data_IF_212558063505
#
_entry.id   IF_212558063505
#
_cell.length_a   1.000
_cell.length_b   1.000
_cell.length_c   1.000
_cell.angle_alpha   90.00
_cell.angle_beta   90.00
_cell.angle_gamma   90.00
#
_symmetry.space_group_name_H-M   'P 1'
#
loop_
_entity.id
_entity.type
_entity.pdbx_description
1 polymer ?
#
# COMPACT_ATOMS: atom_id res chain seq x y z
N UNK A 1 -1.79 -8.72 -1.59
CA UNK A 1 -2.32 -7.74 -1.00
C UNK A 1 -2.73 -6.70 -1.81
N UNK A 2 -1.58 -5.55 -2.41
CA UNK A 2 -0.82 -4.65 -2.58
C UNK A 2 -1.63 -4.39 -4.44
N UNK A 3 -1.78 -5.37 -4.64
CA UNK A 3 -2.29 -5.32 -6.22
C UNK A 3 -4.10 -5.67 -5.88
N UNK A 4 -4.58 -6.20 -5.09
CA UNK A 4 -6.06 -6.22 -4.98
C UNK A 4 -6.44 -6.17 -4.04
N UNK A 5 -7.28 -7.15 -2.69
CA UNK A 5 -7.65 -6.59 -1.40
C UNK A 5 -7.42 -5.60 -1.16
N UNK A 6 -6.33 -4.84 -1.36
CA UNK A 6 -6.20 -3.33 -0.36
C UNK A 6 -5.28 -2.49 -1.56
N UNK A 7 -5.09 -2.92 -2.61
CA UNK A 7 -4.82 -1.71 -3.86
C UNK A 7 -5.39 -0.76 -3.77
N UNK A 8 -6.17 0.08 -3.43
CA UNK A 8 -7.27 1.27 -2.95
C UNK A 8 -6.85 1.81 -2.30
N UNK A 9 -6.04 1.38 -1.24
CA UNK A 9 -5.62 1.86 -0.04
C UNK A 9 -4.17 2.59 -0.30
N UNK A 10 -3.48 1.89 -1.10
CA UNK A 10 -2.21 2.31 -2.01
C UNK A 10 -2.21 3.58 -2.70
N UNK A 11 -3.10 3.18 -3.51
CA UNK A 11 -3.80 4.38 -4.37
C UNK A 11 -3.97 5.41 -4.21
N UNK A 12 -5.07 5.15 -2.75
CA UNK A 12 -5.34 6.33 -2.32
C UNK A 12 -4.72 7.31 -1.80
N UNK A 13 -3.31 6.84 -1.25
CA UNK A 13 -2.51 7.32 -0.74
C UNK A 13 -1.35 8.46 -2.08
N UNK A 14 -1.53 8.27 -2.63
CA UNK A 14 -0.75 8.92 -4.55
C UNK A 14 -1.91 10.10 -4.78
N UNK A 15 -3.36 9.45 -4.51
CA UNK A 15 -4.09 10.07 -5.12
C UNK A 15 -4.09 11.55 -4.86
N UNK A 16 -4.21 11.36 -2.96
CA UNK A 16 -4.46 12.72 -2.23
C UNK A 16 -3.48 13.83 -2.47
N UNK A 17 -2.08 13.11 -3.24
CA UNK A 17 -0.77 13.80 -3.18
C UNK A 17 -0.61 14.34 -4.70
N UNK A 18 -1.57 14.29 -5.71
CA UNK A 18 -1.27 15.12 -6.94
C UNK A 18 -2.20 16.23 -6.95
N UNK A 19 -1.28 17.05 -7.62
CA UNK A 19 -2.07 18.45 -8.18
C UNK A 19 -3.20 18.63 -8.39
N UNK A 20 -4.06 17.93 -8.66
CA UNK A 20 -5.82 18.46 -9.14
C UNK A 20 -5.99 16.91 -8.53
N UNK A 21 -7.61 17.06 -8.82
CA UNK A 21 -8.69 16.28 -8.21
C UNK A 21 -8.42 14.72 -9.30
N UNK A 22 -7.87 15.38 -10.13
CA UNK A 22 -7.87 14.21 -10.94
C UNK A 22 -6.57 13.52 -11.79
N UNK A 23 -5.48 13.61 -10.15
CA UNK A 23 -3.99 13.63 -10.23
C UNK A 23 -3.71 12.74 -9.61
N UNK A 24 -2.32 11.76 -9.52
CA UNK A 24 -1.61 10.82 -8.30
C UNK A 24 -0.23 11.58 -8.62
N UNK A 25 0.58 11.68 -7.78
CA UNK A 25 1.69 11.74 -7.52
C UNK A 25 2.68 11.11 -8.32
N UNK A 26 3.73 11.66 -8.68
CA UNK A 26 4.46 11.07 -9.57
C UNK A 26 5.70 10.31 -8.79
N UNK A 27 6.49 9.20 -8.78
CA UNK A 27 7.19 8.60 -7.90
C UNK A 27 8.42 8.65 -8.56
N UNK A 28 9.42 8.52 -7.61
CA UNK A 28 10.67 8.49 -7.83
C UNK A 28 11.34 7.73 -8.00
N UNK A 29 11.41 6.92 -6.57
CA UNK A 29 11.67 5.65 -6.09
C UNK A 29 11.02 5.32 -5.16
N UNK A 30 11.39 3.36 -5.23
CA UNK A 30 10.77 2.32 -4.01
C UNK A 30 11.63 1.95 -4.02
N UNK A 31 11.22 1.51 -2.61
CA UNK A 31 11.78 0.14 -1.83
C UNK A 31 10.73 -0.89 -1.22
N UNK A 32 10.57 -1.86 -1.03
CA UNK A 32 9.88 -3.04 -0.78
C UNK A 32 10.31 -4.23 -0.47
N UNK A 33 9.44 -4.90 1.10
CA UNK A 33 10.13 -5.87 1.49
C UNK A 33 8.98 -6.65 1.32
N UNK A 34 8.98 -7.97 0.45
CA UNK A 34 7.94 -9.09 0.25
C UNK A 34 7.78 -9.77 1.18
N UNK A 35 6.81 -10.58 1.67
CA UNK A 35 6.63 -11.85 2.33
C UNK A 35 5.52 -12.81 2.00
N UNK A 36 5.82 -14.11 2.18
CA UNK A 36 4.43 -14.72 2.24
C UNK A 36 4.34 -15.93 3.37
N UNK A 37 3.30 -16.20 3.87
CA UNK A 37 2.94 -17.27 4.87
C UNK A 37 2.14 -18.65 4.20
N UNK A 38 1.06 -18.08 3.26
CA UNK A 38 0.33 -18.93 2.41
C UNK A 38 1.10 -19.47 1.18
N UNK A 39 0.63 -20.48 0.78
CA UNK A 39 0.97 -21.19 -0.76
C UNK A 39 0.48 -20.50 -2.11
N UNK A 40 0.77 -19.42 -1.88
CA UNK A 40 0.34 -18.61 -3.23
C UNK A 40 1.45 -18.40 -3.74
N UNK A 41 1.59 -18.06 -5.17
CA UNK A 41 2.79 -17.65 -6.19
C UNK A 41 3.19 -16.48 -5.43
N UNK A 42 2.71 -15.12 -5.13
CA UNK A 42 3.18 -13.85 -4.72
C UNK A 42 3.05 -14.00 -3.00
N UNK A 43 3.50 -12.55 -2.82
CA UNK A 43 3.20 -12.01 -1.47
C UNK A 43 1.71 -11.97 -0.73
N UNK A 44 1.40 -11.76 0.45
CA UNK A 44 0.37 -11.99 1.70
C UNK A 44 0.49 -10.73 2.38
N UNK A 45 2.12 -10.68 2.30
CA UNK A 45 2.67 -9.64 3.20
C UNK A 45 3.71 -8.68 2.71
N UNK A 46 3.53 -6.90 2.59
CA UNK A 46 4.17 -6.15 1.90
C UNK A 46 4.44 -5.13 2.66
N UNK A 47 5.99 -4.64 2.98
CA UNK A 47 5.99 -3.05 3.59
C UNK A 47 6.87 -2.60 2.06
N UNK A 48 6.35 -0.80 2.15
CA UNK A 48 6.51 -0.53 0.95
C UNK A 48 6.85 1.06 1.39
N UNK A 49 8.29 1.66 1.08
CA UNK A 49 8.63 2.76 1.09
C UNK A 49 8.81 3.81 -0.37
N UNK A 50 7.91 4.38 -0.49
CA UNK A 50 7.70 4.86 -1.85
C UNK A 50 8.61 6.63 -1.64
N UNK A 51 9.15 7.08 -2.57
CA UNK A 51 9.58 8.60 -2.51
C UNK A 51 9.00 8.93 -3.71
N UNK A 52 7.88 10.40 -3.85
CA UNK A 52 7.25 10.62 -4.68
C UNK A 52 8.64 12.22 -5.45
N UNK A 53 8.29 12.58 -6.88
CA UNK A 53 8.99 13.21 -6.94
C UNK A 53 9.28 14.81 -6.85
N UNK A 54 7.87 14.66 -6.00
CA UNK A 54 7.82 16.28 -4.72
C UNK A 54 8.75 15.95 -3.66
N UNK A 55 9.19 15.12 -3.45
CA UNK A 55 9.84 14.83 -2.01
C UNK A 55 9.32 14.53 -0.78
N UNK A 56 7.93 13.49 -1.00
CA UNK A 56 6.85 12.95 0.18
C UNK A 56 7.32 11.72 0.41
N UNK A 57 7.57 11.08 1.32
CA UNK A 57 7.48 10.10 1.56
C UNK A 57 5.93 8.97 1.87
N UNK A 58 5.95 7.92 1.49
CA UNK A 58 4.52 7.25 1.69
C UNK A 58 5.15 6.00 1.97
N UNK A 59 5.12 5.38 3.57
CA UNK A 59 5.06 3.98 3.99
C UNK A 59 3.79 3.73 3.94
N UNK A 60 3.70 2.12 3.28
CA UNK A 60 2.74 1.37 3.58
C UNK A 60 2.77 0.10 3.76
N UNK A 61 1.95 -0.35 4.42
CA UNK A 61 1.89 -1.86 5.42
C UNK A 61 0.76 -2.50 4.78
N UNK A 62 0.79 -4.50 4.56
CA UNK A 62 0.03 -4.83 4.52
C UNK A 62 0.17 -6.29 4.88
N UNK A 63 -1.19 -7.07 5.29
CA UNK A 63 -1.42 -8.45 5.84
C UNK A 63 -2.26 -8.81 5.97
N UNK A 64 -1.93 -10.30 5.02
CA UNK A 64 -3.35 -11.29 4.79
C UNK A 64 -2.98 -12.27 6.06
N UNK A 65 -1.73 -12.35 6.63
CA UNK A 65 -1.40 -13.50 7.25
C UNK A 65 -1.47 -13.29 8.71
N UNK A 66 -2.38 -12.17 9.45
CA UNK A 66 -2.62 -12.06 10.82
C UNK A 66 -3.79 -12.56 11.26
N UNK A 67 -3.65 -12.48 12.92
CA UNK A 67 -4.80 -13.34 13.52
C UNK A 67 -6.21 -12.36 13.47
N UNK A 68 -6.04 -10.89 13.12
CA UNK A 68 -7.23 -9.76 13.69
C UNK A 68 -7.12 -9.16 12.30
N UNK A 69 -8.74 -8.78 12.03
CA UNK A 69 -8.74 -7.88 11.21
C UNK A 69 -8.41 -6.78 12.01
N UNK A 70 -7.68 -5.94 11.39
CA UNK A 70 -7.25 -4.24 11.56
C UNK A 70 -7.96 -3.36 11.08
N UNK A 71 -8.29 -3.27 9.81
CA UNK A 71 -8.91 -3.24 8.90
C UNK A 71 -7.90 -1.70 8.40
N UNK A 72 -7.85 -0.74 7.66
CA UNK A 72 -7.43 0.43 7.07
C UNK A 72 -7.18 1.35 8.50
N UNK A 73 -5.67 1.96 8.12
CA UNK A 73 -5.82 3.00 9.33
C UNK A 73 -4.10 3.61 8.87
N UNK A 74 -4.34 5.18 8.39
CA UNK A 74 -3.23 6.25 7.83
C UNK A 74 -3.26 7.20 8.64
N UNK A 75 -1.86 7.89 8.72
CA UNK A 75 -2.00 9.17 9.10
C UNK A 75 -0.99 10.10 7.89
N UNK A 76 -1.74 10.92 7.56
CA UNK A 76 -0.62 11.88 6.82
C UNK A 76 -0.83 13.48 7.33
N UNK A 77 0.70 13.68 7.12
CA UNK A 77 1.14 14.57 7.84
C UNK A 77 1.76 15.60 7.16
N UNK A 78 0.80 16.70 7.00
CA UNK A 78 1.03 18.15 6.25
C UNK A 78 1.83 18.93 7.36
N UNK A 79 2.26 20.09 6.82
CA UNK A 79 2.82 21.31 7.51
C UNK A 79 2.39 22.08 8.20
N UNK A 80 0.64 21.87 8.59
CA UNK A 80 -0.17 22.97 9.30
C UNK A 80 -0.98 21.71 10.38
N UNK A 81 -0.89 20.32 9.68
CA UNK A 81 -2.27 19.31 10.46
C UNK A 81 -1.39 18.34 10.07
N UNK A 82 -2.29 17.09 11.22
CA UNK A 82 -2.10 15.45 10.61
C UNK A 82 -3.50 15.06 10.35
N UNK A 83 -3.57 14.45 9.35
CA UNK A 83 -4.89 13.93 8.65
C UNK A 83 -5.00 12.53 9.40
N UNK A 84 -5.96 12.08 10.13
CA UNK A 84 -6.01 10.33 10.44
C UNK A 84 -7.23 10.06 10.32
N UNK A 85 -7.08 8.52 10.31
CA UNK A 85 -8.10 7.72 9.87
C UNK A 85 -7.63 5.99 10.42
N UNK A 86 -8.59 5.74 11.53
CA UNK A 86 -8.77 4.72 12.13
C UNK A 86 -9.73 3.70 11.89
N UNK A 87 -9.44 2.52 12.37
CA UNK A 87 -11.07 1.55 12.59
C UNK A 87 -10.27 0.67 13.81
N UNK A 88 -11.29 0.79 14.83
CA UNK A 88 -11.09 -0.05 16.00
C UNK A 88 -10.86 -1.73 15.61
N UNK A 89 -10.65 -2.15 14.77
CA UNK A 89 -10.86 -3.71 14.20
C UNK A 89 -11.95 -4.07 13.99
N UNK A 90 -12.31 -4.99 13.37
CA UNK A 90 -13.62 -5.54 13.02
C UNK A 90 -13.95 -5.57 11.06
N UNK A 91 -13.14 -5.13 10.70
CA UNK A 91 -12.93 -5.34 9.04
C UNK A 91 -13.87 -4.15 8.60
N UNK A 92 -13.85 -3.89 7.34
CA UNK A 92 -13.89 -2.59 6.52
C UNK A 92 -15.56 -2.23 7.13
N UNK A 93 -16.24 -2.74 8.14
CA UNK A 93 -17.10 -2.28 8.50
C UNK A 93 -17.39 -1.38 10.14
N UNK A 94 -16.47 -1.11 10.28
CA UNK A 94 -15.80 -0.20 10.92
C UNK A 94 -15.87 1.16 10.84
N UNK A 95 -16.88 2.13 11.27
CA UNK A 95 -16.99 3.49 10.69
C UNK A 95 -16.35 4.42 11.95
N UNK A 96 -15.42 4.98 11.38
CA UNK A 96 -14.34 6.31 12.01
C UNK A 96 -15.07 7.13 11.08
N UNK A 97 -14.72 8.68 11.25
CA UNK A 97 -14.37 9.94 10.72
C UNK A 97 -13.11 9.98 9.86
N UNK A 98 -12.52 10.28 8.64
CA UNK A 98 -11.93 10.95 8.45
C UNK A 98 -11.49 12.24 9.40
N UNK A 99 -10.17 12.25 9.98
CA UNK A 99 -10.13 13.95 11.08
C UNK A 99 -9.20 14.78 10.96
N UNK A 100 -9.10 15.59 10.70
CA UNK A 100 -7.81 16.57 10.44
C UNK A 100 -7.39 17.54 11.68
N UNK A 101 -6.61 17.16 12.13
CA UNK A 101 -6.19 18.22 13.15
C UNK A 101 -4.62 19.11 13.12
N UNK A 102 -5.39 20.59 13.13
CA UNK A 102 -4.07 21.29 13.10
C UNK A 102 -3.26 21.64 14.20
N UNK A 103 -2.16 22.00 14.21
CA UNK A 103 -1.27 22.44 15.09
C UNK A 103 -1.70 23.61 15.94
N UNK A 104 -2.49 24.21 15.62
CA UNK A 104 -3.51 25.19 16.60
C UNK A 104 -4.36 24.60 17.69
N UNK A 105 -4.48 23.50 17.22
CA UNK A 105 -5.52 22.68 17.74
C UNK A 105 -6.89 22.41 17.25
N UNK A 106 -7.51 23.10 16.13
CA UNK A 106 -8.54 23.21 15.51
C UNK A 106 -8.67 21.37 14.61
N UNK A 107 -9.71 21.32 15.29
CA UNK A 107 -10.32 19.85 14.02
C UNK A 107 -11.26 20.09 13.02
N UNK A 108 -11.21 19.36 12.04
CA UNK A 108 -11.90 18.94 11.16
C UNK A 108 -12.30 17.69 11.12
N UNK A 109 -13.57 17.22 10.68
CA UNK A 109 -14.09 15.77 10.63
C UNK A 109 -14.23 15.91 9.47
N UNK A 110 -14.10 15.24 8.25
CA UNK A 110 -14.03 15.18 7.19
C UNK A 110 -15.82 13.74 6.83
N UNK A 111 -15.99 13.39 7.73
CA UNK A 111 -16.70 11.70 7.68
C UNK A 111 -16.39 10.64 7.20
N UNK A 112 -17.28 10.35 7.60
CA UNK A 112 -17.24 8.32 6.75
C UNK A 112 -16.81 8.33 5.26
N UNK A 113 -16.08 7.89 5.00
CA UNK A 113 -15.12 7.26 3.37
C UNK A 113 -16.25 6.52 3.07
N UNK A 114 -17.26 5.53 3.97
CA UNK A 114 -17.60 4.65 3.35
C UNK A 114 -18.94 4.75 3.36
N UNK A 115 -19.62 6.05 3.87
CA UNK A 115 -21.21 6.77 3.79
C UNK A 115 -22.00 6.73 2.43
N UNK A 116 -20.97 6.36 1.17
CA UNK A 116 -21.57 6.63 -0.09
C UNK A 116 -20.52 6.25 -1.46
N UNK A 117 -20.77 4.53 -1.42
CA UNK A 117 -20.46 3.78 -2.15
C UNK A 117 -20.53 3.87 -2.94
N UNK A 118 -21.94 4.46 -3.61
CA UNK A 118 -22.26 4.26 -5.07
C UNK A 118 -22.03 5.54 -5.92
N UNK A 119 -21.18 6.51 -5.35
CA UNK A 119 -20.64 8.18 -5.75
C UNK A 119 -19.78 7.62 -6.92
N UNK A 120 -19.07 6.97 -6.92
CA UNK A 120 -18.12 5.89 -8.44
C UNK A 120 -19.16 5.70 -9.28
N UNK A 121 -20.12 5.32 -9.13
CA UNK A 121 -20.94 4.92 -10.10
C UNK A 121 -21.76 5.96 -10.90
N UNK A 122 -22.12 7.17 -10.24
CA UNK A 122 -22.52 8.32 -10.53
C UNK A 122 -22.22 8.74 -11.20
N UNK A 123 -20.85 8.89 -10.73
CA UNK A 123 -19.94 9.51 -11.74
C UNK A 123 -19.47 9.20 -12.91
N UNK A 124 -19.58 7.53 -12.68
CA UNK A 124 -19.31 6.62 -14.45
C UNK A 124 -20.25 7.59 -15.20
N UNK A 125 -21.05 7.72 -14.65
CA UNK A 125 -22.86 7.62 -15.86
C UNK A 125 -22.69 9.24 -15.70
N UNK A 126 -22.05 10.27 -15.28
CA UNK A 126 -22.40 11.67 -15.75
C UNK A 126 -21.28 12.10 -16.80
N UNK A 127 -20.35 11.45 -16.27
CA UNK A 127 -19.07 11.25 -17.06
C UNK A 127 -19.41 10.67 -18.80
N UNK A 128 -20.07 9.47 -18.91
CA UNK A 128 -20.48 9.07 -20.04
C UNK A 128 -21.91 9.87 -20.44
N UNK A 129 -22.78 10.95 -19.89
CA UNK A 129 -23.32 11.05 -20.39
C UNK A 129 -23.11 12.89 -20.74
N UNK A 130 -22.16 13.64 -20.04
CA UNK A 130 -21.92 14.76 -20.49
C UNK A 130 -20.74 15.03 -20.81
N UNK A 131 -19.84 13.93 -20.73
CA UNK A 131 -18.74 14.08 -20.55
C UNK A 131 -17.55 15.15 -19.33
N UNK A 132 -18.63 14.91 -18.10
CA UNK A 132 -17.60 15.43 -17.09
C UNK A 132 -16.42 14.50 -16.64
N UNK A 133 -15.18 15.16 -16.14
CA UNK A 133 -14.35 14.66 -15.76
C UNK A 133 -14.80 13.60 -14.10
N UNK A 134 -14.27 12.37 -14.43
CA UNK A 134 -14.12 11.92 -13.46
C UNK A 134 -12.59 11.92 -12.20
N UNK A 135 -13.19 11.90 -10.75
CA UNK A 135 -11.96 11.53 -9.78
C UNK A 135 -10.56 11.37 -10.20
N UNK A 136 -10.84 9.64 -10.44
CA UNK A 136 -9.69 8.83 -10.63
C UNK A 136 -10.13 8.50 -12.45
N UNK A 137 -9.37 8.81 -13.33
CA UNK A 137 -9.08 8.58 -14.54
C UNK A 137 -8.33 7.41 -14.60
N UNK A 138 -7.99 6.78 -15.98
CA UNK A 138 -6.65 5.96 -15.94
C UNK A 138 -5.52 6.25 -15.61
N UNK A 139 -5.22 7.49 -15.99
CA UNK A 139 -4.31 8.26 -15.86
C UNK A 139 -3.79 8.29 -14.01
N UNK A 140 -4.26 8.73 -13.38
CA UNK A 140 -4.54 8.51 -11.83
C UNK A 140 -4.32 7.02 -11.64
N UNK A 141 -4.51 6.44 -12.31
CA UNK A 141 -4.67 4.73 -11.65
C UNK A 141 -2.57 4.31 -12.00
N UNK A 142 -2.48 5.06 -12.98
CA UNK A 142 -1.00 4.52 -13.38
C UNK A 142 0.38 4.52 -12.33
N UNK A 143 0.05 5.67 -11.41
CA UNK A 143 1.27 5.24 -10.30
C UNK A 143 1.20 3.68 -9.46
N UNK A 144 -0.19 3.77 -9.22
CA UNK A 144 -0.48 2.32 -8.20
C UNK A 144 0.17 1.38 -8.76
N UNK A 145 -0.25 1.50 -10.33
CA UNK A 145 0.74 0.25 -11.68
C UNK A 145 2.42 0.31 -11.27
N UNK A 146 2.58 1.24 -11.45
CA UNK A 146 4.21 1.52 -11.08
C UNK A 146 4.67 1.33 -9.53
N UNK A 147 4.02 1.38 -8.90
CA UNK A 147 4.40 0.83 -7.63
C UNK A 147 4.54 -0.70 -6.94
N UNK A 148 3.09 -1.18 -8.26
CA UNK A 148 2.99 -2.96 -7.52
C UNK A 148 4.30 -3.05 -8.95
N UNK A 149 4.65 -2.84 -9.82
CA UNK A 149 6.04 -3.07 -10.60
C UNK A 149 7.48 -3.33 -9.96
N UNK A 150 7.80 -1.94 -9.53
CA UNK A 150 8.86 -1.50 -8.78
C UNK A 150 8.76 -2.37 -7.07
N UNK A 151 7.97 -2.62 -6.74
CA UNK A 151 8.14 -3.49 -5.35
C UNK A 151 8.19 -4.96 -5.99
N UNK A 152 8.02 -5.31 -6.74
CA UNK A 152 8.47 -7.00 -7.46
C UNK A 152 9.84 -6.73 -8.24
N UNK A 153 10.25 -5.57 -8.67
CA UNK A 153 11.87 -5.13 -9.27
C UNK A 153 12.61 -5.16 -7.87
N UNK A 154 11.90 -4.55 -6.76
CA UNK A 154 12.73 -3.61 -5.39
C UNK A 154 12.89 -5.23 -4.94
N UNK A 155 12.10 -6.45 -4.62
CA UNK A 155 12.29 -7.47 -4.48
C UNK A 155 11.68 -8.57 -4.87
N UNK A 156 12.37 -9.23 -5.74
CA UNK A 156 12.17 -10.43 -6.58
C UNK A 156 11.76 -11.76 -6.51
N UNK A 157 12.14 -12.24 -5.59
CA UNK A 157 11.87 -13.08 -4.62
C UNK A 157 11.54 -12.83 -3.55
N UNK A 158 10.21 -12.96 -3.26
CA UNK A 158 9.45 -12.60 -2.06
C UNK A 158 10.17 -14.17 -0.81
N UNK A 159 9.86 -13.43 0.24
CA UNK A 159 10.65 -14.09 1.19
C UNK A 159 9.78 -15.22 1.99
N UNK A 160 9.67 -16.40 1.93
CA UNK A 160 8.70 -16.92 3.07
C UNK A 160 9.12 -17.09 5.02
N UNK A 161 7.80 -16.96 4.94
CA UNK A 161 8.30 -16.67 6.42
C UNK A 161 8.96 -17.63 7.49
N UNK A 162 9.40 -17.55 8.13
CA UNK A 162 9.66 -18.96 9.31
C UNK A 162 8.57 -19.95 9.80
N UNK A 163 8.38 -20.98 9.46
CA UNK A 163 7.26 -22.00 9.35
C UNK A 163 6.86 -22.34 10.73
N UNK A 164 7.94 -22.57 11.09
CA UNK A 164 8.59 -22.38 12.55
C UNK A 164 7.11 -21.34 13.68
N UNK A 165 6.81 -20.17 12.80
CA UNK A 165 5.73 -19.62 13.96
C UNK A 165 4.45 -19.14 13.48
N UNK A 166 4.16 -20.16 12.16
CA UNK A 166 2.60 -20.32 12.01
C UNK A 166 2.04 -20.85 12.47
N UNK A 167 0.86 -20.47 12.53
CA UNK A 167 -1.07 -20.67 13.21
C UNK A 167 -1.78 -20.96 12.39
N UNK A 168 -2.80 -22.15 12.34
CA UNK A 168 -3.74 -22.07 11.59
C UNK A 168 -5.40 -21.85 12.42
N UNK A 169 -5.93 -21.34 12.24
CA UNK A 169 -7.25 -21.54 12.76
C UNK A 169 -8.52 -21.21 11.54
N UNK A 170 -9.16 -22.95 10.97
CA UNK A 170 -9.76 -23.23 9.93
C UNK A 170 -9.25 -22.69 8.57
N UNK A 171 -9.33 -21.78 7.75
CA UNK A 171 -8.66 -21.29 6.46
C UNK A 171 -7.97 -20.46 6.46
N UNK A 172 -7.74 -19.80 7.74
CA UNK A 172 -6.48 -18.58 8.20
C UNK A 172 -5.66 -19.60 8.37
N UNK A 173 -4.25 -18.76 7.83
CA UNK A 173 -3.20 -19.05 8.05
C UNK A 173 -2.39 -18.05 8.93
N UNK A 174 -2.15 -17.29 10.10
CA UNK A 174 -1.42 -16.32 10.35
C UNK A 174 0.24 -16.55 11.16
N UNK A 175 0.62 -15.72 11.12
CA UNK A 175 2.46 -16.09 11.61
C UNK A 175 2.54 -15.29 13.14
N UNK A 176 2.86 -15.44 14.26
CA UNK A 176 3.27 -15.51 15.15
C UNK A 176 4.00 -13.80 15.28
N UNK A 177 3.69 -12.88 16.19
CA UNK A 177 4.41 -11.46 16.04
C UNK A 177 4.32 -10.65 14.86
N UNK A 178 3.84 -11.44 14.01
CA UNK A 178 3.47 -10.27 12.37
C UNK A 178 2.80 -9.14 12.61
N UNK A 179 1.73 -9.23 13.27
CA UNK A 179 0.98 -8.26 13.26
C UNK A 179 1.72 -7.36 13.94
N UNK A 180 2.08 -7.20 15.38
CA UNK A 180 2.67 -6.41 16.08
C UNK A 180 4.21 -5.80 15.56
N UNK A 181 4.98 -6.90 14.80
CA UNK A 181 5.98 -6.34 14.24
C UNK A 181 5.64 -4.78 13.19
N UNK A 182 4.40 -5.33 12.28
CA UNK A 182 4.21 -4.40 11.31
C UNK A 182 3.30 -3.24 11.73
N UNK A 183 2.94 -3.22 13.24
CA UNK A 183 2.18 -2.28 13.61
C UNK A 183 3.33 -1.27 14.35
N UNK A 184 4.36 -1.88 14.96
CA UNK A 184 5.86 -1.41 15.18
C UNK A 184 6.38 -0.65 14.43
N UNK A 185 6.48 -0.86 13.05
CA UNK A 185 7.19 -0.53 11.47
C UNK A 185 6.33 0.58 11.47
N UNK A 186 4.92 0.66 11.63
CA UNK A 186 3.98 1.81 11.37
C UNK A 186 4.27 2.76 12.14
N UNK A 187 4.48 2.59 13.49
CA UNK A 187 4.26 3.89 14.44
C UNK A 187 5.67 4.51 14.37
N UNK A 188 6.82 3.70 14.17
CA UNK A 188 8.34 4.30 13.99
C UNK A 188 8.44 4.96 12.43
N UNK A 189 7.59 4.91 11.38
CA UNK A 189 7.70 5.17 10.23
C UNK A 189 8.95 4.33 9.45
N UNK A 190 9.65 2.84 9.44
CA UNK A 190 10.90 1.98 9.54
C UNK A 190 10.15 0.86 8.23
N UNK A 191 10.90 0.45 7.62
CA UNK A 191 10.41 -0.98 6.91
C UNK A 191 11.10 -1.77 8.23
N UNK A 192 10.37 -3.05 7.72
CA UNK A 192 10.69 -4.56 8.59
C UNK A 192 12.57 -4.85 8.81
N UNK A 193 13.24 -4.45 7.71
CA UNK A 193 14.71 -4.54 7.88
C UNK A 193 15.57 -3.56 8.78
N UNK A 194 14.75 -2.34 9.12
CA UNK A 194 15.09 -1.57 9.70
C UNK A 194 15.41 -1.65 11.23
N UNK A 195 14.22 -1.94 11.86
CA UNK A 195 13.77 -2.84 13.45
C UNK A 195 15.38 -3.55 13.78
N UNK A 196 16.06 -4.11 13.09
CA UNK A 196 17.15 -4.59 13.56
C UNK A 196 16.80 -6.06 14.52
N UNK A 197 15.63 -6.38 14.84
CA UNK A 197 15.55 -7.42 15.82
C UNK A 197 14.63 -8.20 15.26
N UNK A 198 13.89 -8.16 13.51
CA UNK A 198 13.25 -9.24 13.02
C UNK A 198 13.97 -10.18 12.18
N UNK A 199 14.05 -11.43 12.11
CA UNK A 199 15.28 -12.11 11.76
C UNK A 199 14.76 -12.69 10.43
N UNK A 200 13.28 -12.50 10.32
CA UNK A 200 12.93 -12.86 8.84
C UNK A 200 13.09 -12.12 7.86
N UNK A 201 12.92 -10.44 8.11
CA UNK A 201 13.28 -9.23 7.35
C UNK A 201 14.45 -9.45 6.50
N UNK A 202 14.01 -8.76 5.43
CA UNK A 202 15.10 -8.92 4.18
C UNK A 202 14.92 -7.25 3.26
N UNK A 203 15.88 -7.14 3.65
CA UNK A 203 16.05 -5.34 2.22
C UNK A 203 15.68 -5.56 1.40
N UNK A 204 14.63 -5.19 0.48
CA UNK A 204 14.80 -4.35 -0.84
C UNK A 204 15.35 -4.05 -1.74
N UNK A 205 15.63 -3.49 -2.43
CA UNK A 205 16.76 -2.64 -3.63
C UNK A 205 16.02 -1.37 -3.36
N UNK A 206 16.82 -0.43 -3.59
CA UNK A 206 15.92 0.65 -3.85
C UNK A 206 16.03 0.97 -5.12
N UNK A 207 14.95 1.02 -5.81
CA UNK A 207 14.29 1.12 -7.43
C UNK A 207 13.49 2.65 -7.87
N UNK A 208 14.66 3.05 -9.07
CA UNK A 208 13.75 4.09 -9.55
C UNK A 208 12.50 4.09 -10.50
N UNK A 209 11.92 4.94 -10.32
CA UNK A 209 10.62 4.87 -11.00
C UNK A 209 10.63 6.19 -11.57
N UNK A 210 11.05 7.27 -11.58
CA UNK A 210 11.04 8.85 -12.12
C UNK A 210 11.25 8.46 -13.76
N UNK A 211 11.57 7.50 -14.50
CA UNK A 211 11.26 7.33 -15.80
C UNK A 211 10.97 6.16 -16.50
N UNK A 212 10.11 5.43 -15.40
CA UNK A 212 9.54 4.07 -15.52
C UNK A 212 8.41 3.55 -16.87
N UNK A 213 9.29 3.61 -17.55
CA UNK A 213 8.69 3.31 -19.15
C UNK A 213 8.32 1.41 -19.58
N UNK A 214 8.85 0.38 -18.66
CA UNK A 214 8.88 -0.78 -18.99
C UNK A 214 9.02 -1.58 -17.59
N UNK A 215 8.50 -3.00 -17.55
CA UNK A 215 8.95 -3.57 -16.46
C UNK A 215 8.95 -5.17 -17.15
N UNK A 216 9.75 -5.95 -16.80
CA UNK A 216 10.74 -5.51 -15.80
C UNK A 216 12.33 -4.53 -16.41
N UNK A 217 12.79 -3.62 -15.32
CA UNK A 217 13.28 -2.62 -16.75
C UNK A 217 15.01 -2.46 -16.37
N UNK A 218 15.19 -4.09 -15.54
CA UNK A 218 16.36 -4.63 -15.35
C UNK A 218 16.12 -6.13 -16.58
N UNK A 219 17.49 -5.69 -17.58
CA UNK A 219 17.82 -7.52 -18.07
C UNK A 219 17.84 -8.39 -17.55
N UNK A 220 18.67 -8.39 -15.90
CA UNK A 220 18.78 -9.46 -15.52
C UNK A 220 17.39 -10.24 -14.81
N UNK A 221 16.20 -9.07 -13.97
CA UNK A 221 14.76 -9.56 -14.20
C UNK A 221 14.31 -9.89 -14.85
N UNK A 222 14.49 -9.66 -16.35
CA UNK A 222 13.79 -10.69 -17.46
C UNK A 222 14.31 -11.93 -17.28
N UNK A 223 15.55 -12.11 -17.44
CA UNK A 223 16.22 -13.31 -18.08
C UNK A 223 16.01 -14.44 -16.51
N UNK A 224 15.33 -13.87 -15.33
CA UNK A 224 15.03 -14.78 -14.11
C UNK A 224 13.57 -14.96 -14.03
N UNK A 225 12.57 -13.88 -14.62
CA UNK A 225 11.31 -13.83 -15.15
C UNK A 225 10.64 -15.03 -16.18
N UNK A 226 11.40 -14.58 -17.14
CA UNK A 226 10.55 -15.52 -18.24
C UNK A 226 11.78 -16.58 -18.47
N UNK A 227 12.51 -17.24 -17.82
CA UNK A 227 13.47 -18.55 -17.97
C UNK A 227 13.13 -19.03 -16.94
N UNK A 228 11.88 -19.02 -15.65
CA UNK A 228 11.58 -19.66 -14.48
C UNK A 228 9.74 -20.48 -15.59
N UNK A 229 9.57 -19.79 -16.60
CA UNK A 229 8.02 -20.30 -17.00
C UNK A 229 8.04 -20.81 -18.51
N UNK A 230 9.67 -21.67 -18.64
CA UNK A 230 10.04 -22.60 -19.44
C UNK A 230 10.06 -23.61 -18.89
N UNK A 231 10.07 -23.87 -17.50
CA UNK A 231 10.16 -25.19 -17.19
C UNK A 231 8.91 -25.50 -16.26
#
# INVERSE_FOLDING_TARGET
>A
PVSNATAHYLHNLFFLLGETQQTSAELAEIQAELYRANPIPNCDTAALRVMTTQGVEVLYYTSHAIPEIAGPSFSLEFDEATVTYHTDGGGQSVQGPIVARAKSGTEKIYGDPFADQSEKIWQCADAVRSGAAVACDVKAAIPHVYAVNGMHESMPTVQTLPKELYHQDGELTWVEGLQEALQRCYAQNVLPSEQGDLPWSRTGRVVDLGNYESFPQNATLITMLYRSAAQ
#
